data_IF_692382341396
#
_entry.id   IF_692382341396
#
_cell.length_a   1.000
_cell.length_b   1.000
_cell.length_c   1.000
_cell.angle_alpha   90.00
_cell.angle_beta   90.00
_cell.angle_gamma   90.00
#
_symmetry.space_group_name_H-M   'P 1'
#
loop_
_entity.id
_entity.type
_entity.pdbx_description
1 polymer ?
#
# COMPACT_ATOMS: atom_id res chain seq x y z
N UNK A 1 7.93 5.82 -6.53
CA UNK A 1 9.60 6.09 -6.70
C UNK A 1 9.79 7.25 -7.34
N UNK A 2 9.43 7.29 -8.93
CA UNK A 2 9.49 8.20 -10.16
C UNK A 2 8.87 8.99 -10.23
N UNK A 3 7.90 9.80 -9.70
CA UNK A 3 6.54 10.15 -9.62
C UNK A 3 5.72 9.84 -10.53
N UNK A 4 4.59 10.56 -11.22
CA UNK A 4 3.33 10.50 -11.82
C UNK A 4 3.82 9.66 -12.89
N UNK A 5 5.06 9.09 -13.74
CA UNK A 5 5.17 9.05 -15.03
C UNK A 5 5.41 7.39 -14.72
N UNK A 6 6.27 6.94 -13.29
CA UNK A 6 6.49 5.58 -12.97
C UNK A 6 7.82 5.26 -13.41
N UNK A 7 8.25 5.87 -14.14
CA UNK A 7 9.57 5.59 -14.87
C UNK A 7 10.64 7.00 -14.61
N UNK A 8 11.72 6.54 -14.20
CA UNK A 8 13.20 7.15 -14.18
C UNK A 8 13.28 8.49 -15.38
N UNK A 9 12.37 9.89 -14.86
CA UNK A 9 12.96 10.59 -16.18
C UNK A 9 13.51 11.81 -16.38
N UNK A 10 14.07 11.87 -17.22
CA UNK A 10 14.77 13.16 -17.66
C UNK A 10 14.15 14.49 -18.04
N UNK A 11 12.68 14.10 -18.05
CA UNK A 11 11.95 15.80 -17.92
C UNK A 11 11.42 16.17 -16.87
N UNK A 12 11.80 17.60 -16.56
CA UNK A 12 11.77 18.37 -15.60
C UNK A 12 9.89 18.46 -15.31
N UNK A 13 9.46 17.97 -14.14
CA UNK A 13 8.14 18.04 -13.66
C UNK A 13 7.46 16.44 -13.56
N UNK A 14 8.65 15.42 -14.01
CA UNK A 14 8.30 14.35 -13.61
C UNK A 14 8.95 13.37 -12.69
N UNK A 15 9.90 13.04 -12.81
CA UNK A 15 10.76 12.22 -11.33
C UNK A 15 11.40 13.69 -10.71
N UNK A 16 11.82 14.63 -11.48
CA UNK A 16 12.53 15.96 -10.43
C UNK A 16 11.63 17.43 -10.70
N UNK A 17 11.66 17.89 -9.82
CA UNK A 17 10.83 19.38 -10.27
C UNK A 17 12.07 20.02 -11.15
N UNK A 18 11.60 21.15 -11.67
CA UNK A 18 12.60 22.04 -12.60
C UNK A 18 13.38 22.81 -12.19
N UNK A 19 13.44 22.63 -10.61
CA UNK A 19 15.05 23.50 -9.92
C UNK A 19 14.49 22.85 -8.56
N UNK A 20 16.02 23.17 -7.92
CA UNK A 20 16.04 22.25 -6.50
C UNK A 20 15.22 23.51 -5.63
N UNK A 21 14.55 24.71 -5.54
CA UNK A 21 13.68 25.15 -4.73
C UNK A 21 12.64 24.95 -5.09
N UNK A 22 12.28 24.75 -6.35
CA UNK A 22 10.62 24.24 -6.60
C UNK A 22 10.69 22.31 -6.22
N UNK A 23 11.82 21.84 -6.65
CA UNK A 23 11.39 20.02 -5.66
C UNK A 23 11.64 19.98 -4.24
N UNK A 24 12.52 20.85 -4.11
CA UNK A 24 12.68 20.93 -2.08
C UNK A 24 11.87 21.55 -1.30
N UNK A 25 10.99 22.48 -1.81
CA UNK A 25 9.92 23.27 -1.06
C UNK A 25 10.36 25.03 -0.74
N UNK A 26 11.91 25.28 -0.56
CA UNK A 26 12.09 26.56 -0.67
C UNK A 26 12.06 26.93 0.52
N UNK A 27 11.78 28.49 0.60
CA UNK A 27 11.28 28.77 2.06
C UNK A 27 9.26 28.97 2.44
N UNK A 28 8.88 28.47 1.32
CA UNK A 28 7.54 28.18 1.32
C UNK A 28 6.78 27.26 0.23
N UNK A 29 6.56 26.06 0.57
CA UNK A 29 6.15 24.57 0.26
C UNK A 29 4.91 25.19 -1.22
N UNK A 30 4.42 26.28 -0.52
CA UNK A 30 3.04 26.40 -1.74
C UNK A 30 3.46 26.92 -2.99
N UNK A 31 2.50 26.08 -3.77
CA UNK A 31 2.89 26.29 -5.38
C UNK A 31 4.08 25.37 -5.43
N UNK A 32 5.12 24.66 -4.81
CA UNK A 32 6.14 23.91 -5.33
C UNK A 32 5.28 22.37 -5.01
N UNK A 33 6.39 21.55 -5.68
CA UNK A 33 6.24 20.18 -5.86
C UNK A 33 7.13 19.47 -4.86
N UNK A 34 7.76 19.39 -3.68
CA UNK A 34 7.93 18.62 -2.52
C UNK A 34 7.06 17.32 -2.60
N UNK A 35 8.19 16.24 -2.84
CA UNK A 35 7.20 15.08 -2.52
C UNK A 35 6.50 14.45 -4.04
N UNK A 36 7.20 15.22 -4.87
CA UNK A 36 6.50 15.15 -6.13
C UNK A 36 7.23 13.39 -6.47
N UNK A 37 8.51 13.12 -6.28
CA UNK A 37 9.01 12.04 -6.06
C UNK A 37 9.49 11.39 -4.94
N UNK A 38 10.10 10.26 -4.63
CA UNK A 38 11.06 9.78 -3.64
C UNK A 38 12.42 9.95 -4.21
N UNK A 39 12.81 10.01 -5.37
CA UNK A 39 14.37 10.25 -6.23
C UNK A 39 14.76 11.57 -6.29
N UNK A 40 13.20 12.90 -6.07
CA UNK A 40 13.44 13.73 -6.28
C UNK A 40 13.63 14.66 -4.37
N UNK A 41 12.99 14.02 -3.84
CA UNK A 41 13.25 14.27 -2.64
C UNK A 41 14.33 13.60 -1.70
N UNK A 42 15.06 12.23 -2.39
CA UNK A 42 16.45 11.89 -1.99
C UNK A 42 16.96 13.18 -2.66
N UNK A 43 17.28 13.45 -3.44
CA UNK A 43 18.26 14.49 -4.09
C UNK A 43 18.46 15.43 -3.23
N UNK A 44 17.14 16.37 -2.55
CA UNK A 44 17.10 17.31 -1.87
C UNK A 44 17.78 17.35 -0.16
N UNK A 45 17.14 15.74 0.13
CA UNK A 45 17.93 15.57 1.57
C UNK A 45 19.56 14.99 1.17
N UNK A 46 20.55 14.79 -0.29
CA UNK A 46 21.55 14.39 -0.28
C UNK A 46 22.07 15.37 -1.03
N UNK A 47 21.65 15.99 -2.00
CA UNK A 47 22.20 17.61 -2.70
C UNK A 47 23.19 18.62 -2.08
N UNK A 48 24.04 18.90 -2.24
CA UNK A 48 24.84 20.62 -1.93
C UNK A 48 25.41 21.09 -3.12
N UNK A 49 25.59 22.20 -2.54
CA UNK A 49 25.85 23.18 -3.84
C UNK A 49 27.76 22.82 -4.10
N UNK A 50 27.71 22.44 -5.75
CA UNK A 50 28.82 22.33 -6.10
C UNK A 50 28.82 20.94 -6.42
N UNK A 51 27.80 19.84 -5.66
CA UNK A 51 27.42 18.11 -6.06
C UNK A 51 28.78 17.85 -5.20
N UNK A 52 29.54 18.34 -4.51
CA UNK A 52 30.06 17.40 -3.39
C UNK A 52 29.67 16.53 -2.18
N UNK A 53 28.76 16.45 -2.48
CA UNK A 53 27.62 15.70 -1.08
C UNK A 53 28.33 14.42 0.11
N UNK A 54 28.42 14.36 0.89
CA UNK A 54 28.43 13.52 2.14
C UNK A 54 27.39 13.10 2.90
N UNK A 55 26.17 14.08 2.59
CA UNK A 55 25.11 14.27 3.82
C UNK A 55 24.42 13.12 3.56
N UNK A 56 24.21 12.10 2.78
CA UNK A 56 23.26 10.92 3.19
C UNK A 56 24.75 9.69 3.36
N UNK A 57 25.46 9.76 2.77
CA UNK A 57 26.28 8.03 2.95
C UNK A 57 27.81 8.11 3.43
N UNK A 58 27.82 9.58 4.49
CA UNK A 58 29.32 9.48 5.26
C UNK A 58 30.54 9.96 4.25
N UNK A 59 30.49 9.72 2.81
CA UNK A 59 31.58 9.89 1.84
C UNK A 59 31.07 10.47 0.70
N UNK A 60 32.15 11.72 0.61
CA UNK A 60 31.62 12.99 -0.92
C UNK A 60 31.69 11.90 -2.02
N UNK A 61 30.39 12.01 -2.51
CA UNK A 61 30.16 11.55 -3.81
C UNK A 61 30.14 13.27 -4.66
N UNK A 62 30.40 12.50 -5.66
CA UNK A 62 30.64 13.73 -7.08
C UNK A 62 29.16 14.19 -7.80
N UNK A 63 29.27 15.36 -8.21
CA UNK A 63 27.72 15.64 -9.03
C UNK A 63 26.67 14.93 -8.75
N UNK A 64 26.50 15.24 -6.85
CA UNK A 64 25.16 15.14 -6.76
C UNK A 64 24.91 16.53 -6.40
N UNK A 65 23.70 16.97 -7.40
CA UNK A 65 23.71 18.23 -7.26
C UNK A 65 21.92 18.29 -7.52
N UNK A 66 21.04 19.15 -6.99
CA UNK A 66 19.74 19.19 -7.97
C UNK A 66 19.53 20.10 -8.35
N UNK A 67 19.88 19.75 -9.67
CA UNK A 67 19.99 20.71 -10.59
C UNK A 67 18.36 21.07 -11.81
N UNK A 68 18.18 20.98 -12.82
CA UNK A 68 16.98 21.59 -13.36
C UNK A 68 16.12 20.62 -13.96
N UNK A 69 16.15 19.54 -13.39
CA UNK A 69 15.14 18.60 -13.68
C UNK A 69 15.18 17.61 -14.46
N UNK A 70 16.19 17.86 -15.23
CA UNK A 70 16.77 17.11 -16.20
C UNK A 70 18.06 15.89 -16.32
N UNK A 71 18.52 15.75 -17.67
CA UNK A 71 19.35 14.84 -17.74
C UNK A 71 20.40 14.96 -16.22
N UNK A 72 21.14 15.85 -16.07
CA UNK A 72 21.98 16.21 -15.15
C UNK A 72 21.46 15.37 -13.57
N UNK A 73 20.61 16.46 -13.30
CA UNK A 73 19.49 15.70 -11.82
C UNK A 73 19.11 14.36 -11.90
N UNK A 74 18.97 13.60 -13.19
CA UNK A 74 18.55 12.47 -12.62
C UNK A 74 19.81 11.58 -13.23
N UNK A 75 20.91 12.00 -13.53
CA UNK A 75 22.32 11.27 -13.01
C UNK A 75 22.76 11.32 -11.87
N UNK A 76 22.58 12.45 -11.03
CA UNK A 76 22.36 12.61 -9.67
C UNK A 76 21.72 11.69 -8.63
N UNK A 77 20.18 11.89 -9.28
CA UNK A 77 19.61 10.65 -8.63
C UNK A 77 19.92 9.19 -8.67
N UNK A 78 20.77 8.95 -9.89
CA UNK A 78 21.09 7.61 -9.75
C UNK A 78 22.25 7.42 -8.95
N UNK A 79 23.20 8.19 -8.85
CA UNK A 79 24.71 8.02 -8.42
C UNK A 79 24.09 7.88 -6.62
N UNK A 80 22.93 8.68 -6.07
CA UNK A 80 22.85 8.53 -4.43
C UNK A 80 22.01 6.62 -4.76
N UNK A 81 21.28 6.67 -5.41
CA UNK A 81 20.11 5.74 -5.27
C UNK A 81 21.17 4.40 -5.12
N UNK A 82 22.55 4.43 -6.16
CA UNK A 82 23.22 3.18 -6.35
C UNK A 82 24.05 3.03 -5.04
N UNK A 83 24.07 3.66 -3.63
CA UNK A 83 24.70 3.58 -2.66
C UNK A 83 23.36 3.37 -1.35
N UNK A 84 21.96 3.62 -2.03
CA UNK A 84 21.40 2.88 -1.08
C UNK A 84 21.50 1.19 -0.98
N UNK A 85 21.36 0.47 0.31
CA UNK A 85 21.70 -0.54 0.31
C UNK A 85 20.22 -1.29 -0.48
N UNK A 86 20.74 -2.32 -1.43
CA UNK A 86 20.03 -3.07 -2.15
C UNK A 86 19.79 -4.26 -1.07
N UNK A 87 18.53 -4.24 0.02
CA UNK A 87 17.90 -5.78 0.05
C UNK A 87 17.60 -6.38 -1.04
N UNK A 88 18.48 -7.66 -0.75
CA UNK A 88 18.57 -8.80 -1.82
C UNK A 88 17.10 -9.03 -2.40
N UNK A 89 16.57 -10.22 -2.74
CA UNK A 89 15.31 -10.88 -3.09
C UNK A 89 14.04 -10.86 -2.10
N UNK A 90 14.03 -9.54 -1.08
CA UNK A 90 12.97 -9.64 -0.55
C UNK A 90 11.68 -9.65 -0.77
N UNK A 91 10.69 -10.38 -0.68
CA UNK A 91 9.26 -9.99 -1.32
C UNK A 91 9.23 -8.84 -0.33
N UNK A 92 8.55 -7.61 -0.74
CA UNK A 92 8.06 -6.75 0.07
C UNK A 92 6.50 -6.94 0.20
N UNK A 93 6.12 -7.11 1.51
CA UNK A 93 4.87 -7.15 1.87
C UNK A 93 3.99 -5.67 2.33
N UNK A 94 2.83 -5.88 2.44
CA UNK A 94 2.05 -4.88 2.97
C UNK A 94 2.92 -4.33 4.18
N UNK A 95 2.89 -5.33 5.08
CA UNK A 95 3.56 -5.10 6.66
C UNK A 95 4.90 -3.70 6.25
N UNK A 96 5.55 -4.69 5.32
CA UNK A 96 6.82 -3.70 5.64
C UNK A 96 7.11 -2.38 4.95
N UNK A 97 5.86 -2.02 3.67
CA UNK A 97 5.65 -0.82 3.18
C UNK A 97 4.79 -0.05 4.64
N UNK A 98 4.05 -0.43 5.42
CA UNK A 98 3.29 0.74 6.31
C UNK A 98 4.88 0.98 7.34
N UNK A 99 5.57 0.00 7.56
CA UNK A 99 6.49 0.46 8.49
C UNK A 99 7.62 1.04 7.99
N UNK A 100 7.95 0.82 7.02
CA UNK A 100 8.80 2.57 5.86
C UNK A 100 7.56 3.53 6.14
N UNK A 101 6.73 3.92 6.04
CA UNK A 101 5.64 4.95 6.17
C UNK A 101 5.87 5.58 7.43
N UNK A 102 5.35 4.66 8.48
CA UNK A 102 5.76 5.23 10.00
C UNK A 102 6.70 5.49 10.09
N UNK A 103 8.07 5.32 9.56
CA UNK A 103 9.65 5.53 9.48
C UNK A 103 9.80 7.11 9.07
N UNK A 104 8.79 7.42 7.74
CA UNK A 104 8.81 8.70 7.26
C UNK A 104 8.11 9.57 8.25
N UNK A 105 6.98 9.24 8.73
CA UNK A 105 6.48 9.93 9.47
C UNK A 105 6.93 10.47 10.87
N UNK A 106 7.92 9.12 11.21
CA UNK A 106 8.46 9.58 12.72
C UNK A 106 9.67 10.75 12.20
N UNK A 107 10.37 10.29 10.93
CA UNK A 107 11.57 11.44 10.39
C UNK A 107 10.88 12.59 10.52
N UNK A 108 9.74 13.02 9.87
CA UNK A 108 8.80 14.16 9.71
C UNK A 108 8.94 14.63 10.71
N UNK A 109 9.72 16.60 10.88
CA UNK A 109 9.71 17.00 11.80
C UNK A 109 10.50 16.49 13.37
N UNK A 110 11.62 15.45 13.16
CA UNK A 110 12.10 15.32 14.07
C UNK A 110 13.30 15.94 14.35
N UNK A 111 13.73 16.92 13.41
CA UNK A 111 14.84 17.94 13.97
C UNK A 111 14.21 19.12 14.27
N UNK A 112 13.69 19.12 14.95
CA UNK A 112 12.67 20.16 15.36
C UNK A 112 13.98 21.54 15.70
N UNK A 113 14.28 22.42 15.33
CA UNK A 113 15.04 23.69 15.75
C UNK A 113 13.47 24.69 15.92
N UNK A 114 13.35 25.58 16.98
CA UNK A 114 11.96 26.73 17.17
C UNK A 114 11.56 27.41 15.86
N UNK A 115 12.59 27.86 14.95
CA UNK A 115 12.35 28.56 13.86
C UNK A 115 11.58 27.71 12.49
N UNK A 116 11.35 26.25 12.75
CA UNK A 116 10.78 25.74 11.91
C UNK A 116 9.90 24.41 12.69
N UNK A 117 8.90 24.89 13.74
CA UNK A 117 8.98 23.63 14.44
C UNK A 117 7.34 23.32 14.32
N UNK A 118 6.72 23.97 13.57
CA UNK A 118 5.07 24.40 13.17
C UNK A 118 5.33 23.27 11.63
N UNK A 119 6.39 23.63 11.16
CA UNK A 119 6.39 22.76 9.09
C UNK A 119 6.65 21.59 9.10
N UNK A 120 6.02 20.74 8.24
CA UNK A 120 6.52 19.70 7.71
C UNK A 120 7.89 19.95 6.68
N UNK A 121 8.45 19.35 7.69
CA UNK A 121 10.11 19.32 7.03
C UNK A 121 10.95 18.22 7.36
N UNK A 122 11.34 17.13 6.63
CA UNK A 122 12.41 15.86 6.60
C UNK A 122 13.69 16.43 6.24
N UNK A 123 14.89 15.81 7.43
CA UNK A 123 15.92 16.42 7.14
C UNK A 123 16.15 17.80 7.86
N UNK A 124 17.79 17.67 8.47
CA UNK A 124 18.64 19.19 9.21
C UNK A 124 18.35 20.24 8.74
N UNK A 125 17.32 20.82 8.77
CA UNK A 125 16.82 22.43 8.30
C UNK A 125 17.53 23.63 9.16
N UNK A 126 18.22 24.36 8.70
CA UNK A 126 18.22 25.20 9.95
C UNK A 126 17.75 26.63 10.06
N UNK A 127 16.13 26.47 8.69
CA UNK A 127 15.09 27.07 9.32
C UNK A 127 14.19 26.72 7.55
N UNK A 128 13.00 27.73 7.97
CA UNK A 128 12.18 26.77 7.25
C UNK A 128 12.84 27.38 5.57
N UNK A 129 13.65 26.45 4.84
CA UNK A 129 14.40 26.87 3.57
C UNK A 129 15.39 25.68 3.19
N UNK A 130 14.54 24.91 2.08
CA UNK A 130 14.90 23.65 1.44
C UNK A 130 15.19 23.60 -0.10
N UNK A 131 16.40 24.16 -0.22
CA UNK A 131 16.63 24.60 -1.62
C UNK A 131 17.77 23.79 -2.45
N UNK A 132 17.65 22.65 -1.95
CA UNK A 132 18.61 21.62 -2.24
C UNK A 132 20.33 22.01 -2.53
N UNK A 133 21.05 23.18 -2.23
CA UNK A 133 22.17 23.71 -1.99
C UNK A 133 22.49 24.35 -0.73
N UNK A 134 23.16 25.41 -0.69
CA UNK A 134 23.86 25.92 0.70
C UNK A 134 22.54 25.76 2.16
N UNK A 135 21.72 25.65 1.60
CA UNK A 135 20.04 25.22 2.73
C UNK A 135 19.31 24.11 2.12
N UNK A 136 20.30 22.82 1.56
CA UNK A 136 19.99 21.92 1.30
C UNK A 136 19.52 21.08 2.84
N UNK A 137 20.31 19.88 2.24
CA UNK A 137 19.20 18.03 2.96
C UNK A 137 18.12 18.62 3.77
N UNK A 138 17.18 18.80 3.25
CA UNK A 138 15.99 19.02 3.69
C UNK A 138 15.03 19.13 2.72
N UNK A 139 13.62 18.44 2.76
CA UNK A 139 12.46 18.54 2.05
C UNK A 139 11.84 18.98 3.16
N UNK A 140 11.40 20.84 2.77
CA UNK A 140 10.12 21.34 3.18
C UNK A 140 8.37 20.75 2.37
N UNK A 141 7.91 20.24 2.78
CA UNK A 141 6.25 19.68 2.45
C UNK A 141 5.73 20.68 2.38
N UNK A 142 4.56 20.60 1.64
CA UNK A 142 3.26 20.89 2.02
C UNK A 142 2.96 21.34 3.45
N UNK A 143 2.03 21.87 3.55
CA UNK A 143 0.58 22.33 4.97
C UNK A 143 0.03 20.74 5.05
N UNK A 144 -0.09 20.02 6.22
CA UNK A 144 -1.10 19.02 6.48
C UNK A 144 -2.66 19.77 5.87
N UNK A 145 -3.46 19.00 5.42
CA UNK A 145 -5.03 19.38 4.68
C UNK A 145 -5.82 18.74 6.43
N UNK A 146 -6.83 19.84 6.13
CA UNK A 146 -7.67 19.55 7.15
C UNK A 146 -8.75 18.02 7.44
N UNK A 147 -8.10 16.90 6.59
CA UNK A 147 -8.10 15.77 7.09
C UNK A 147 -7.25 15.12 8.07
N UNK A 148 -5.94 15.63 7.97
CA UNK A 148 -5.18 15.34 8.89
C UNK A 148 -3.90 14.38 7.80
N UNK A 149 -4.38 14.48 6.18
CA UNK A 149 -3.57 14.05 5.15
C UNK A 149 -1.93 15.05 4.55
N UNK A 150 -1.01 14.55 4.31
CA UNK A 150 -0.34 14.96 3.89
C UNK A 150 -0.15 14.93 2.38
N UNK A 151 0.27 15.85 1.52
CA UNK A 151 -0.31 15.49 0.32
C UNK A 151 1.58 15.63 -0.41
N UNK A 152 1.60 14.41 -0.35
CA UNK A 152 3.42 13.60 -1.07
C UNK A 152 2.52 12.21 -2.05
N UNK A 153 3.18 12.63 -3.24
CA UNK A 153 2.72 11.74 -4.26
C UNK A 153 3.37 10.70 -3.99
N UNK A 154 4.61 10.47 -3.72
CA UNK A 154 4.96 8.86 -3.77
C UNK A 154 4.37 8.19 -2.61
N UNK A 155 3.98 8.99 -1.36
CA UNK A 155 3.08 8.23 -0.24
C UNK A 155 2.16 7.86 -0.27
N UNK A 156 1.10 8.40 -1.38
CA UNK A 156 -0.32 7.97 -2.27
C UNK A 156 0.09 6.81 -2.58
N UNK A 157 1.38 7.00 -3.35
CA UNK A 157 1.85 5.76 -4.29
C UNK A 157 1.96 4.45 -2.91
N UNK A 158 2.72 4.84 -2.47
CA UNK A 158 3.07 3.37 -1.36
C UNK A 158 1.36 2.87 -0.80
N UNK A 159 0.59 3.81 -0.08
CA UNK A 159 -0.80 3.65 -0.10
C UNK A 159 -1.72 2.66 -1.09
N UNK A 160 -1.38 2.92 -1.90
CA UNK A 160 -2.07 1.87 -2.96
C UNK A 160 -1.29 0.73 -3.31
N UNK A 161 -0.20 0.46 -3.11
CA UNK A 161 0.80 -0.59 -3.07
C UNK A 161 -0.02 -1.37 -1.70
N UNK A 162 0.16 -0.65 -0.68
CA UNK A 162 -0.66 -1.79 0.64
C UNK A 162 -2.18 -2.10 0.02
N UNK A 163 -2.80 -1.51 -0.38
CA UNK A 163 -3.87 -1.81 -0.75
C UNK A 163 -4.06 -3.07 -1.86
N UNK A 164 -3.42 -3.00 -2.72
CA UNK A 164 -3.18 -3.91 -3.84
C UNK A 164 -2.97 -5.51 -3.40
N UNK A 165 -1.50 -5.42 -2.54
CA UNK A 165 -1.30 -6.36 -1.49
C UNK A 165 -2.29 -6.98 -0.64
N UNK A 166 -3.36 -6.24 0.07
CA UNK A 166 -4.43 -6.88 0.97
C UNK A 166 -5.33 -7.46 -0.25
N UNK A 167 -5.99 -6.84 -1.00
CA UNK A 167 -6.93 -7.53 -2.17
C UNK A 167 -6.04 -8.98 -2.74
N UNK A 168 -5.25 -8.82 -3.03
CA UNK A 168 -4.30 -10.05 -3.48
C UNK A 168 -3.77 -11.06 -2.52
N UNK A 169 -3.62 -10.74 -1.23
CA UNK A 169 -3.98 -11.70 -0.37
C UNK A 169 -5.12 -11.78 0.07
N UNK A 170 -6.28 -11.54 0.10
CA UNK A 170 -7.84 -12.16 0.32
C UNK A 170 -8.16 -12.82 -1.21
N UNK A 171 -7.82 -12.73 -2.53
CA UNK A 171 -7.63 -13.23 -3.42
C UNK A 171 -7.42 -14.47 -3.32
N UNK A 172 -6.02 -14.56 -3.32
CA UNK A 172 -5.10 -15.92 -2.93
C UNK A 172 -5.44 -17.33 -1.77
N UNK A 173 -6.22 -16.57 -0.48
CA UNK A 173 -6.95 -16.80 0.18
C UNK A 173 -8.67 -17.71 -0.36
N UNK A 174 -8.96 -17.02 -1.24
CA UNK A 174 -10.66 -17.32 -1.48
C UNK A 174 -10.21 -18.53 -2.93
N UNK A 175 -8.93 -18.43 -3.74
CA UNK A 175 -8.39 -19.16 -4.89
C UNK A 175 -7.85 -20.68 -4.37
N UNK A 176 -7.31 -20.74 -3.34
CA UNK A 176 -6.99 -21.57 -2.45
C UNK A 176 -8.04 -22.50 -1.81
N UNK A 177 -8.72 -21.49 -1.28
CA UNK A 177 -9.93 -22.49 -1.08
C UNK A 177 -10.90 -23.12 -2.15
N UNK A 178 -11.34 -22.23 -3.18
CA UNK A 178 -11.79 -22.83 -4.49
C UNK A 178 -10.85 -24.43 -4.87
N UNK A 179 -9.39 -23.99 -5.22
CA UNK A 179 -8.79 -25.20 -5.56
C UNK A 179 -8.74 -26.35 -4.34
N UNK A 180 -8.97 -26.41 -3.55
CA UNK A 180 -9.24 -27.28 -2.26
C UNK A 180 -10.61 -27.96 -2.50
N UNK A 181 -11.21 -27.52 -2.87
CA UNK A 181 -12.91 -27.92 -3.09
C UNK A 181 -13.09 -28.32 -4.40
N UNK A 182 -12.22 -28.25 -5.28
CA UNK A 182 -11.64 -28.14 -7.15
C UNK A 182 -11.37 -30.03 -6.70
N UNK A 183 -10.13 -30.40 -5.75
CA UNK A 183 -9.64 -31.08 -5.71
C UNK A 183 -10.11 -32.09 -4.82
N UNK A 184 -11.17 -31.49 -3.83
CA UNK A 184 -12.04 -32.78 -2.85
C UNK A 184 -13.31 -33.37 -3.91
N UNK A 185 -13.66 -32.25 -4.93
CA UNK A 185 -14.99 -32.65 -5.85
C UNK A 185 -14.15 -33.78 -6.35
N UNK A 186 -12.88 -33.60 -7.31
CA UNK A 186 -12.61 -34.63 -7.82
C UNK A 186 -11.78 -35.67 -7.22
N UNK A 187 -11.41 -36.30 -6.16
CA UNK A 187 -11.67 -36.85 -5.51
C UNK A 187 -12.61 -38.05 -5.09
N UNK A 188 -13.80 -37.25 -5.09
CA UNK A 188 -15.25 -37.88 -4.68
C UNK A 188 -16.23 -38.59 -6.11
N UNK A 189 -15.62 -37.45 -7.04
CA UNK A 189 -15.94 -38.20 -8.52
C UNK A 189 -14.96 -39.57 -8.95
N UNK A 190 -14.07 -39.83 -8.28
CA UNK A 190 -13.17 -40.71 -8.62
C UNK A 190 -13.51 -41.75 -8.11
N UNK A 191 -14.05 -41.63 -6.58
CA UNK A 191 -14.28 -42.53 -5.83
C UNK A 191 -15.49 -43.59 -6.30
N UNK A 192 -16.53 -42.67 -6.51
CA UNK A 192 -18.18 -42.94 -7.43
C UNK A 192 -17.52 -43.50 -8.54
N UNK A 193 -17.12 -43.58 -9.20
CA UNK A 193 -16.50 -44.14 -10.53
C UNK A 193 -15.86 -45.47 -10.33
N UNK A 194 -14.73 -45.40 -9.04
CA UNK A 194 -14.63 -46.97 -8.84
C UNK A 194 -15.58 -47.80 -8.06
N UNK A 195 -16.24 -47.00 -7.07
CA UNK A 195 -17.13 -48.05 -6.89
C UNK A 195 -18.28 -48.35 -8.03
N UNK A 196 -18.59 -47.92 -9.00
CA UNK A 196 -19.96 -47.98 -10.05
C UNK A 196 -19.06 -49.68 -10.57
N UNK A 197 -17.76 -49.24 -10.83
CA UNK A 197 -16.98 -50.09 -11.49
C UNK A 197 -16.99 -51.40 -10.46
N UNK A 198 -16.79 -51.25 -9.59
CA UNK A 198 -16.17 -52.77 -8.61
C UNK A 198 -18.03 -53.65 -8.29
N UNK A 199 -18.37 -53.43 -8.55
CA UNK A 199 -20.29 -53.57 -7.75
C UNK A 199 -20.41 -53.54 -6.58
N UNK A 200 -21.40 -54.02 -6.01
CA UNK A 200 -21.75 -54.06 -4.79
C UNK A 200 -20.66 -54.49 -3.66
N UNK A 201 -19.50 -55.13 -4.30
CA UNK A 201 -18.32 -55.88 -3.61
C UNK A 201 -17.60 -54.99 -2.89
N UNK A 202 -17.62 -54.00 -2.10
CA UNK A 202 -16.75 -53.16 -1.77
C UNK A 202 -17.28 -52.00 -1.05
N UNK A 203 -17.99 -51.91 0.00
CA UNK A 203 -17.54 -50.24 0.58
C UNK A 203 -16.47 -50.05 0.98
N UNK A 204 -15.91 -49.48 -0.30
CA UNK A 204 -14.83 -48.42 0.50
C UNK A 204 -15.65 -47.32 1.26
N UNK A 205 -15.24 -47.34 2.52
CA UNK A 205 -15.31 -46.64 3.86
C UNK A 205 -14.67 -45.05 3.09
N UNK A 206 -15.33 -44.56 2.38
CA UNK A 206 -14.98 -43.18 2.19
C UNK A 206 -16.37 -42.56 3.33
N UNK A 207 -16.10 -41.59 3.99
CA UNK A 207 -16.60 -39.93 4.32
C UNK A 207 -16.32 -39.71 5.62
N UNK A 208 -14.88 -39.16 6.09
CA UNK A 208 -14.96 -37.78 7.36
C UNK A 208 -15.51 -37.08 6.75
N UNK A 209 -16.46 -37.10 7.44
CA UNK A 209 -17.42 -35.62 6.73
C UNK A 209 -16.52 -34.47 6.53
N UNK A 210 -16.69 -34.15 5.65
CA UNK A 210 -15.90 -32.51 5.87
C UNK A 210 -17.20 -31.36 5.49
N UNK A 211 -16.84 -30.64 6.49
CA UNK A 211 -18.11 -29.38 5.80
C UNK A 211 -18.33 -28.88 4.87
N UNK A 212 -19.59 -29.20 3.90
CA UNK A 212 -20.41 -28.45 2.91
C UNK A 212 -20.27 -27.03 3.64
N UNK A 213 -20.09 -26.03 2.97
CA UNK A 213 -20.17 -24.63 2.94
C UNK A 213 -21.93 -24.58 2.97
N UNK A 214 -21.74 -23.96 4.38
CA UNK A 214 -23.23 -23.34 4.38
C UNK A 214 -22.66 -21.97 3.73
N UNK A 215 -23.35 -21.58 3.05
CA UNK A 215 -23.69 -20.09 2.35
C UNK A 215 -23.45 -20.14 3.16
N UNK A 216 -22.72 -18.42 3.69
CA UNK A 216 -23.42 -17.09 4.37
C UNK A 216 -24.24 -16.63 4.23
N UNK A 217 -25.45 -16.77 3.18
CA UNK A 217 -26.35 -16.57 3.26
C UNK A 217 -27.08 -17.60 4.39
N UNK A 218 -27.76 -17.19 5.63
CA UNK A 218 -28.37 -17.98 6.64
C UNK A 218 -29.74 -19.02 5.90
N UNK A 219 -29.60 -20.41 6.39
CA UNK A 219 -30.21 -20.94 6.06
C UNK A 219 -32.20 -20.64 6.03
N UNK A 220 -32.85 -21.20 5.56
CA UNK A 220 -34.25 -20.57 5.49
C UNK A 220 -35.08 -21.31 7.21
N UNK A 221 -33.84 -22.23 7.57
CA UNK A 221 -34.11 -22.73 8.90
C UNK A 221 -33.72 -21.85 9.64
N UNK A 222 -32.68 -20.86 9.57
CA UNK A 222 -32.22 -19.96 10.47
C UNK A 222 -32.76 -18.44 10.66
N UNK A 223 -33.30 -18.28 9.49
CA UNK A 223 -34.38 -17.50 9.20
C UNK A 223 -35.66 -17.01 10.01
N UNK A 224 -35.97 -18.63 9.88
CA UNK A 224 -37.29 -18.87 10.57
C UNK A 224 -37.27 -19.36 12.28
N UNK A 225 -36.05 -18.82 13.03
CA UNK A 225 -35.35 -18.96 14.49
C UNK A 225 -36.09 -17.22 14.64
N UNK A 226 -36.00 -16.52 13.93
CA UNK A 226 -36.31 -15.15 14.22
C UNK A 226 -37.90 -14.53 14.61
N UNK A 227 -38.15 -14.84 16.08
CA UNK A 227 -39.43 -14.92 16.69
C UNK A 227 -40.08 -13.00 16.33
N UNK A 228 -39.33 -12.58 16.67
CA UNK A 228 -39.68 -11.00 16.81
C UNK A 228 -39.48 -10.25 15.13
N UNK A 229 -39.94 -8.89 14.91
CA UNK A 229 -39.75 -8.02 13.84
C UNK A 229 -37.99 -7.63 13.83
N UNK A 230 -38.21 -7.07 15.14
CA UNK A 230 -36.31 -6.71 15.39
C UNK A 230 -35.43 -7.36 14.88
N UNK A 231 -35.34 -8.75 14.86
CA UNK A 231 -34.64 -9.37 14.76
C UNK A 231 -33.91 -10.04 13.54
N UNK A 232 -35.20 -9.98 12.24
CA UNK A 232 -35.27 -10.45 11.35
C UNK A 232 -34.12 -8.97 10.60
N UNK A 233 -33.03 -9.18 10.10
CA UNK A 233 -32.25 -8.34 9.39
C UNK A 233 -31.37 -9.11 7.91
N UNK A 234 -31.73 -8.25 6.72
CA UNK A 234 -31.02 -8.69 5.68
C UNK A 234 -29.41 -9.62 5.75
N UNK A 235 -29.61 -10.60 4.93
CA UNK A 235 -30.44 -11.04 3.54
C UNK A 235 -32.29 -12.01 4.21
N UNK A 236 -32.23 -11.78 5.46
CA UNK A 236 -33.63 -12.14 5.55
C UNK A 236 -34.79 -11.85 5.23
N UNK A 237 -36.35 -12.08 4.23
CA UNK A 237 -37.27 -11.05 4.40
C UNK A 237 -38.31 -12.07 4.62
N UNK A 238 -39.14 -11.82 5.30
CA UNK A 238 -40.30 -11.90 5.94
C UNK A 238 -41.57 -12.19 4.89
N UNK A 239 -41.98 -13.43 4.51
CA UNK A 239 -43.24 -13.27 4.00
C UNK A 239 -44.14 -12.93 4.29
N UNK A 240 -44.50 -11.57 3.93
CA UNK A 240 -46.03 -10.83 4.57
C UNK A 240 -47.18 -11.60 4.12
N UNK A 241 -47.75 -11.64 5.40
CA UNK A 241 -49.34 -11.95 5.14
C UNK A 241 -50.03 -13.21 4.71
N UNK A 242 -49.59 -14.69 5.16
CA UNK A 242 -50.64 -15.42 5.00
C UNK A 242 -51.57 -15.96 6.39
N UNK A 243 -52.59 -15.03 6.41
CA UNK A 243 -53.87 -15.70 7.41
C UNK A 243 -54.41 -16.76 7.59
N UNK A 244 -53.64 -17.75 8.39
CA UNK A 244 -54.94 -18.89 9.17
C UNK A 244 -54.47 -20.24 8.73
N UNK A 245 -54.83 -21.14 9.84
CA UNK A 245 -55.72 -22.17 9.60
C UNK A 245 -54.84 -23.78 8.50
N UNK A 246 -54.57 -24.67 9.49
CA UNK A 246 -55.50 -25.02 10.56
C UNK A 246 -54.22 -26.26 10.90
N UNK A 247 -53.98 -26.77 12.49
CA UNK A 247 -53.23 -27.86 12.57
C UNK A 247 -53.46 -28.94 11.73
N UNK A 248 -52.93 -30.21 11.45
CA UNK A 248 -53.14 -31.65 12.34
C UNK A 248 -51.40 -32.67 11.47
N UNK A 249 -50.94 -33.07 12.72
CA UNK A 249 -50.37 -33.91 12.81
C UNK A 249 -50.34 -35.40 11.96
N UNK A 250 -49.34 -35.61 10.97
CA UNK A 250 -49.06 -37.03 10.85
C UNK A 250 -47.66 -37.27 10.21
#
# INVERSE_FOLDING_TARGET
>A
LFGKTGKHSNTAGDTYANSAENGCGDNDSSGKSPGNSLYSDLLCLCSVSGGASASCTGTALSSVEYGDGTQTTQAAGTKIAAKCPIAGKVQVTAGELRHAKSIFTTALKADKIQAAADANILGAAGSKQCNGAAAGNCVYYKDTRADGTLDIQWLTHIDDAIAKFETADAEAAVNNRIAAQAAALKGTALAAYLQALEGDAKKLTTATAIPVLSSTTPSTSDCNKHQSKDKCKEPCKRDGDATDITKNAH
#
